data_IF_548586397205
#
_entry.id   IF_548586397205
#
_cell.length_a   1.000
_cell.length_b   1.000
_cell.length_c   1.000
_cell.angle_alpha   90.00
_cell.angle_beta   90.00
_cell.angle_gamma   90.00
#
_symmetry.space_group_name_H-M   'P 1'
#
loop_
_entity.id
_entity.type
_entity.pdbx_description
1 polymer ?
#
# COMPACT_ATOMS: atom_id res chain seq x y z
N UNK A 1 -20.79 25.43 15.17
CA UNK A 1 -20.62 24.11 14.46
C UNK A 1 -21.13 23.24 15.62
N UNK A 2 -21.68 22.10 15.16
CA UNK A 2 -22.19 20.77 16.48
C UNK A 2 -20.68 20.25 17.37
N UNK A 3 -20.93 20.23 18.25
CA UNK A 3 -20.30 19.59 19.11
C UNK A 3 -19.88 18.06 19.31
N UNK A 4 -21.16 17.29 18.85
CA UNK A 4 -21.39 15.78 19.08
C UNK A 4 -21.98 15.41 17.78
N UNK A 5 -20.90 13.96 17.65
CA UNK A 5 -21.18 13.37 16.47
C UNK A 5 -21.62 12.00 16.68
N UNK A 6 -22.18 11.58 15.90
CA UNK A 6 -22.15 10.00 16.20
C UNK A 6 -20.89 9.04 15.72
N UNK A 7 -20.08 9.75 15.03
CA UNK A 7 -18.58 9.03 14.47
C UNK A 7 -17.82 9.94 14.94
N UNK A 8 -16.24 9.42 15.75
CA UNK A 8 -15.31 10.12 15.37
C UNK A 8 -14.14 9.41 15.08
N UNK A 9 -13.37 9.63 13.92
CA UNK A 9 -12.24 8.97 13.53
C UNK A 9 -10.80 9.24 13.40
N UNK A 10 -9.81 8.59 14.28
CA UNK A 10 -8.34 9.60 14.51
C UNK A 10 -7.34 8.86 13.31
N UNK A 11 -7.35 9.19 12.36
CA UNK A 11 -6.72 9.06 11.27
C UNK A 11 -6.88 9.35 9.90
N UNK A 12 -6.04 10.28 9.18
CA UNK A 12 -6.42 10.49 7.96
C UNK A 12 -5.54 9.94 6.40
N UNK A 13 -5.22 8.50 6.82
CA UNK A 13 -5.00 7.40 6.12
C UNK A 13 -6.33 7.30 4.99
N UNK A 14 -5.93 5.91 4.36
CA UNK A 14 -7.21 5.72 3.37
C UNK A 14 -8.18 4.36 4.19
N UNK A 15 -7.67 4.33 4.98
CA UNK A 15 -8.76 3.15 5.84
C UNK A 15 -9.61 4.26 6.60
N UNK A 16 -8.69 5.12 7.47
CA UNK A 16 -9.65 6.63 8.59
C UNK A 16 -10.81 7.02 7.35
N UNK A 17 -10.24 7.51 6.19
CA UNK A 17 -10.88 8.20 4.35
C UNK A 17 -12.00 6.81 4.11
N UNK A 18 -12.02 5.91 4.13
CA UNK A 18 -12.70 4.90 3.77
C UNK A 18 -14.38 5.08 4.62
N UNK A 19 -13.37 4.72 6.05
CA UNK A 19 -14.56 4.94 7.33
C UNK A 19 -15.60 6.01 7.07
N UNK A 20 -14.85 7.65 7.15
CA UNK A 20 -15.51 8.54 6.80
C UNK A 20 -16.64 8.53 5.44
N UNK A 21 -15.85 8.07 4.00
CA UNK A 21 -16.87 8.07 3.63
C UNK A 21 -18.45 7.05 3.64
N UNK A 22 -17.91 5.74 4.18
CA UNK A 22 -18.80 5.00 3.98
C UNK A 22 -20.38 5.42 5.18
N UNK A 23 -19.28 6.18 6.65
CA UNK A 23 -20.16 7.08 7.48
C UNK A 23 -20.92 7.74 7.21
N UNK A 24 -20.54 8.41 6.55
CA UNK A 24 -21.40 10.09 5.41
C UNK A 24 -22.42 9.77 4.62
N UNK A 25 -22.14 8.45 3.99
CA UNK A 25 -22.91 8.15 3.10
C UNK A 25 -24.36 7.21 3.69
N UNK A 26 -24.07 6.68 4.80
CA UNK A 26 -25.37 6.33 5.82
C UNK A 26 -25.40 7.34 6.37
N UNK A 27 -25.42 8.74 6.43
CA UNK A 27 -26.06 10.11 7.10
C UNK A 27 -25.66 10.01 8.15
N UNK A 28 -24.44 9.26 9.13
CA UNK A 28 -23.79 9.40 9.75
C UNK A 28 -23.03 11.14 10.26
N UNK A 29 -23.55 11.82 11.03
CA UNK A 29 -22.44 12.86 11.13
C UNK A 29 -21.04 12.39 11.97
N UNK A 30 -20.16 12.82 10.87
CA UNK A 30 -18.71 12.13 11.02
C UNK A 30 -18.04 13.02 11.09
N UNK A 31 -16.76 12.83 12.09
CA UNK A 31 -15.68 13.43 12.16
C UNK A 31 -14.31 13.21 12.11
N UNK A 32 -13.76 13.38 11.16
CA UNK A 32 -11.79 12.71 11.01
C UNK A 32 -10.98 13.70 11.10
N UNK A 33 -9.99 13.09 11.71
CA UNK A 33 -8.86 14.05 13.22
C UNK A 33 -7.71 13.94 12.18
N UNK A 34 -6.89 14.52 11.81
CA UNK A 34 -5.56 13.70 10.75
C UNK A 34 -4.32 15.12 11.61
N UNK A 35 -3.10 14.13 11.99
CA UNK A 35 -1.70 14.77 12.35
C UNK A 35 -1.16 15.81 11.84
N UNK A 36 -1.14 15.11 10.30
CA UNK A 36 0.23 16.28 9.25
C UNK A 36 -0.15 16.06 8.11
N UNK A 37 -1.48 15.14 7.63
CA UNK A 37 -1.62 15.69 6.28
C UNK A 37 -2.20 14.65 5.92
N UNK A 38 -3.58 14.41 5.19
CA UNK A 38 -4.51 13.25 3.91
C UNK A 38 -3.78 12.13 3.70
N UNK A 39 -3.42 11.26 3.71
CA UNK A 39 -2.78 10.02 3.35
C UNK A 39 -1.84 10.26 3.34
N UNK A 40 -0.96 11.04 4.34
CA UNK A 40 0.75 11.32 4.68
C UNK A 40 0.97 9.81 5.59
N UNK A 41 0.82 9.18 6.37
CA UNK A 41 1.38 8.05 6.83
C UNK A 41 2.03 7.05 5.50
N UNK A 42 1.32 5.62 6.05
CA UNK A 42 1.90 4.34 4.98
C UNK A 42 1.05 4.08 4.07
N UNK A 43 -0.27 5.26 3.45
CA UNK A 43 -1.30 5.45 2.40
C UNK A 43 -0.50 6.20 1.54
N UNK A 44 0.80 6.91 1.88
CA UNK A 44 1.42 7.72 0.82
C UNK A 44 2.98 6.32 -0.13
N UNK A 45 3.53 5.24 0.96
CA UNK A 45 4.18 4.75 1.28
C UNK A 45 4.00 3.34 0.30
N UNK A 46 3.64 2.90 -0.09
CA UNK A 46 2.92 1.92 -1.14
C UNK A 46 4.05 1.49 -2.09
N UNK A 47 3.52 0.61 -2.44
CA UNK A 47 4.69 0.05 -4.00
C UNK A 47 3.64 0.88 -5.33
N UNK A 48 2.76 1.39 -5.19
CA UNK A 48 1.86 2.00 -5.56
C UNK A 48 1.32 1.32 -7.12
N UNK A 49 1.15 -0.11 -6.63
CA UNK A 49 0.32 -0.79 -7.23
C UNK A 49 -0.97 -1.25 -6.39
N UNK A 50 -2.34 -1.53 -7.38
CA UNK A 50 -2.75 -2.23 -6.81
C UNK A 50 -3.02 -3.82 -7.41
N UNK A 51 -2.62 -4.31 -6.40
CA UNK A 51 -2.07 -5.81 -7.09
C UNK A 51 -3.21 -6.83 -6.45
N UNK A 52 -3.53 -8.33 -7.30
CA UNK A 52 -4.45 -8.93 -6.65
C UNK A 52 -3.74 -10.37 -6.05
N UNK A 53 -2.46 -9.77 -5.40
CA UNK A 53 -2.35 -11.38 -4.48
C UNK A 53 -1.84 -12.21 -4.75
N UNK A 54 -0.99 -12.27 -6.46
CA UNK A 54 -0.57 -13.27 -6.96
C UNK A 54 0.33 -14.10 -6.00
N UNK A 55 1.25 -13.64 -4.93
CA UNK A 55 1.89 -14.40 -4.19
C UNK A 55 1.16 -14.83 -3.01
N UNK A 56 -0.27 -14.66 -3.12
CA UNK A 56 -1.23 -15.67 -2.19
C UNK A 56 -1.50 -16.74 -2.51
N UNK A 57 -1.58 -17.15 -3.69
CA UNK A 57 -1.60 -18.83 -4.42
C UNK A 57 -0.48 -19.52 -4.30
N UNK A 58 0.47 -19.57 -3.49
CA UNK A 58 1.44 -21.04 -2.94
C UNK A 58 1.00 -21.23 -1.76
N UNK A 59 0.14 -20.09 -1.00
CA UNK A 59 -0.20 -19.92 0.15
C UNK A 59 -1.12 -20.57 0.64
N UNK A 60 -2.12 -20.64 -0.39
CA UNK A 60 -3.45 -21.32 -0.54
C UNK A 60 -4.30 -20.42 -0.16
N UNK A 61 -4.02 -19.20 -0.44
CA UNK A 61 -5.04 -17.89 0.13
C UNK A 61 -6.02 -17.36 -0.75
N UNK A 62 -6.56 -18.79 -1.61
CA UNK A 62 -7.23 -18.83 -2.60
C UNK A 62 -8.69 -17.36 -2.46
N UNK A 63 -9.18 -17.52 -1.35
CA UNK A 63 -9.99 -16.55 -0.60
C UNK A 63 -9.81 -14.99 -0.90
N UNK A 64 -8.88 -14.42 -0.18
CA UNK A 64 -8.11 -13.54 -0.17
C UNK A 64 -7.20 -12.75 -1.50
N UNK A 65 -7.02 -13.58 -2.26
CA UNK A 65 -7.05 -13.41 -4.10
C UNK A 65 -8.04 -13.12 -4.30
N UNK A 66 -9.12 -13.97 -4.71
CA UNK A 66 -10.71 -13.49 -4.84
C UNK A 66 -11.42 -12.69 -4.44
N UNK A 67 -10.89 -11.80 -3.33
CA UNK A 67 -11.78 -10.97 -2.66
C UNK A 67 -10.54 -9.60 -3.36
N UNK A 68 -9.39 -9.81 -3.37
CA UNK A 68 -8.01 -8.66 -3.88
C UNK A 68 -8.57 -8.48 -5.62
N UNK A 69 -8.60 -9.38 -6.17
CA UNK A 69 -9.12 -9.44 -7.16
C UNK A 69 -10.43 -8.36 -8.04
N UNK A 70 -11.30 -8.65 -6.59
CA UNK A 70 -12.59 -8.11 -6.75
C UNK A 70 -12.60 -6.48 -6.75
N UNK A 71 -11.57 -6.09 -5.26
CA UNK A 71 -11.91 -4.88 -5.17
C UNK A 71 -10.81 -4.09 -6.09
N UNK A 72 -9.48 -4.75 -6.32
CA UNK A 72 -8.75 -4.02 -8.01
C UNK A 72 -10.05 -3.99 -8.87
N UNK A 73 -11.05 -4.82 -9.11
CA UNK A 73 -11.68 -4.40 -10.58
C UNK A 73 -12.78 -3.18 -9.84
N UNK A 74 -13.33 -3.11 -8.89
CA UNK A 74 -13.78 -2.02 -8.44
C UNK A 74 -13.23 -0.31 -8.28
N UNK A 75 -12.26 -0.85 -7.92
CA UNK A 75 -11.22 0.57 -7.87
C UNK A 75 -10.83 1.15 -9.42
N UNK A 76 -10.98 -0.01 -10.18
CA UNK A 76 -10.42 0.52 -11.86
C UNK A 76 -11.34 1.22 -12.47
N UNK A 77 -13.06 0.82 -11.64
CA UNK A 77 -14.02 1.22 -12.11
C UNK A 77 -14.26 2.33 -11.58
N UNK A 78 -14.49 2.98 -10.40
CA UNK A 78 -14.83 4.21 -9.53
C UNK A 78 -13.72 5.04 -9.51
N UNK A 79 -12.68 5.07 -10.18
CA UNK A 79 -11.48 6.09 -9.83
C UNK A 79 -10.65 5.72 -11.30
N UNK A 80 -11.23 5.90 -12.32
CA UNK A 80 -10.27 5.81 -13.73
C UNK A 80 -9.37 6.76 -13.93
N UNK A 81 -9.18 7.78 -13.43
CA UNK A 81 -8.96 9.19 -13.57
C UNK A 81 -7.23 8.85 -12.56
N UNK A 82 -7.32 8.09 -11.49
CA UNK A 82 -5.93 7.95 -10.77
C UNK A 82 -5.33 6.72 -10.93
N UNK A 83 -5.84 5.67 -11.83
CA UNK A 83 -5.57 4.66 -12.35
C UNK A 83 -4.59 4.58 -13.72
N UNK A 84 -2.96 3.94 -14.15
CA UNK A 84 -2.82 3.79 -15.36
C UNK A 84 -2.83 1.91 -14.98
N UNK A 85 -3.50 1.32 -16.23
CA UNK A 85 -3.31 -0.16 -16.41
C UNK A 85 -1.93 -0.41 -17.21
N UNK A 86 -1.17 -0.99 -16.55
CA UNK A 86 0.11 -1.49 -16.96
C UNK A 86 0.66 -2.87 -17.11
N UNK A 87 1.31 -3.39 -18.59
CA UNK A 87 1.76 -4.39 -18.69
C UNK A 87 3.67 -4.82 -17.61
N UNK A 88 2.95 -5.85 -16.62
CA UNK A 88 4.23 -6.50 -15.74
C UNK A 88 4.99 -7.66 -16.27
N UNK A 89 6.11 -7.56 -16.17
CA UNK A 89 6.85 -8.73 -16.75
C UNK A 89 7.54 -9.57 -15.73
N UNK A 90 7.24 -10.58 -15.46
CA UNK A 90 7.56 -11.66 -14.33
C UNK A 90 8.79 -12.71 -15.21
N UNK A 91 10.14 -12.16 -15.19
CA UNK A 91 11.24 -12.87 -15.74
C UNK A 91 11.76 -14.17 -14.65
N UNK A 92 11.79 -15.05 -15.69
CA UNK A 92 12.04 -16.47 -14.60
C UNK A 92 13.31 -17.19 -15.03
N UNK A 93 14.20 -17.33 -14.25
CA UNK A 93 16.00 -17.50 -14.39
C UNK A 93 16.03 -18.92 -13.90
N UNK A 94 16.73 -20.04 -14.45
CA UNK A 94 17.27 -20.67 -14.04
C UNK A 94 17.50 -21.45 -12.93
N UNK A 95 17.98 -20.28 -12.16
CA UNK A 95 18.76 -20.67 -10.42
C UNK A 95 17.26 -20.35 -9.56
N UNK A 96 16.22 -19.59 -10.53
CA UNK A 96 15.03 -18.96 -9.62
C UNK A 96 14.29 -20.63 -8.41
N UNK A 97 13.97 -20.27 -7.54
CA UNK A 97 13.29 -21.33 -6.63
C UNK A 97 12.12 -21.63 -7.51
N UNK A 98 11.15 -20.80 -7.71
CA UNK A 98 9.98 -21.18 -8.81
C UNK A 98 10.26 -21.63 -10.04
N UNK A 99 10.65 -23.00 -10.48
CA UNK A 99 10.40 -23.04 -12.15
C UNK A 99 9.34 -22.68 -13.07
N UNK A 100 9.29 -22.23 -14.18
CA UNK A 100 8.21 -21.30 -15.08
C UNK A 100 7.68 -22.42 -14.97
N UNK A 101 6.99 -24.05 -14.88
CA UNK A 101 5.89 -24.59 -15.17
C UNK A 101 4.90 -23.92 -13.86
N UNK A 102 5.78 -23.79 -12.90
CA UNK A 102 4.78 -23.67 -11.20
C UNK A 102 4.35 -22.12 -11.53
N UNK A 103 4.97 -21.53 -11.95
CA UNK A 103 4.38 -19.77 -12.38
C UNK A 103 3.77 -19.37 -12.75
N UNK A 104 3.35 -20.43 -14.35
CA UNK A 104 2.43 -20.66 -15.27
C UNK A 104 1.05 -21.39 -14.54
N UNK A 105 1.36 -23.01 -13.54
CA UNK A 105 -0.16 -22.71 -13.22
C UNK A 105 -0.33 -22.00 -11.87
N UNK A 106 0.19 -21.48 -11.16
CA UNK A 106 -0.06 -20.40 -10.48
C UNK A 106 -0.81 -19.01 -11.06
N UNK A 107 0.05 -18.81 -12.14
CA UNK A 107 -1.01 -18.13 -13.15
C UNK A 107 -2.04 -18.30 -13.88
N UNK A 108 -2.50 -19.69 -14.19
CA UNK A 108 -3.75 -20.01 -14.58
C UNK A 108 -4.65 -19.75 -13.25
N UNK A 109 -4.23 -20.67 -12.21
CA UNK A 109 -5.15 -20.22 -11.11
C UNK A 109 -5.64 -18.87 -10.44
N UNK A 110 -5.05 -17.91 -10.88
CA UNK A 110 -4.91 -16.59 -10.74
C UNK A 110 -5.88 -16.06 -11.66
N UNK A 111 -5.98 -16.60 -12.74
CA UNK A 111 -6.75 -16.08 -14.04
C UNK A 111 -8.44 -16.65 -13.75
N UNK A 112 -8.35 -18.06 -13.31
CA UNK A 112 -9.61 -18.76 -12.53
C UNK A 112 -10.01 -18.32 -11.29
N UNK A 113 -9.44 -17.57 -10.82
CA UNK A 113 -10.10 -16.93 -9.79
C UNK A 113 -10.46 -15.46 -9.58
N UNK A 114 -10.30 -14.80 -11.09
CA UNK A 114 -10.30 -13.28 -11.70
C UNK A 114 -11.87 -13.39 -12.38
N UNK A 115 -12.09 -15.07 -12.45
CA UNK A 115 -13.27 -15.35 -13.19
C UNK A 115 -13.28 -14.29 -14.96
N UNK A 116 -13.97 -13.30 -15.07
CA UNK A 116 -14.35 -12.14 -16.15
C UNK A 116 -13.48 -11.36 -16.00
N UNK A 117 -12.45 -10.87 -15.19
CA UNK A 117 -11.59 -9.76 -14.82
C UNK A 117 -10.47 -10.41 -16.13
N UNK A 118 -10.63 -9.97 -17.49
CA UNK A 118 -9.30 -9.94 -18.43
C UNK A 118 -8.02 -8.93 -17.38
N UNK A 119 -8.16 -8.18 -16.60
CA UNK A 119 -6.70 -7.79 -15.77
C UNK A 119 -5.55 -8.95 -15.02
N UNK A 120 -6.26 -10.03 -14.98
CA UNK A 120 -6.00 -11.49 -14.08
C UNK A 120 -4.94 -12.21 -15.38
N UNK A 121 -5.53 -12.00 -16.88
CA UNK A 121 -5.21 -12.94 -17.93
C UNK A 121 -3.74 -12.73 -18.12
N UNK A 122 -2.75 -13.52 -18.25
CA UNK A 122 -1.56 -13.92 -18.69
C UNK A 122 -0.86 -13.98 -19.76
N UNK A 123 0.22 -13.54 -20.26
CA UNK A 123 0.48 -14.06 -21.53
C UNK A 123 1.93 -14.82 -21.06
N UNK A 124 2.29 -16.04 -21.96
CA UNK A 124 3.75 -16.35 -22.25
C UNK A 124 4.27 -15.83 -22.64
N UNK A 125 5.63 -14.77 -23.00
CA UNK A 125 6.22 -13.98 -23.62
C UNK A 125 7.06 -15.00 -24.67
N UNK A 126 6.81 -15.28 -25.79
CA UNK A 126 7.71 -15.95 -26.92
C UNK A 126 9.12 -15.21 -26.93
N UNK A 127 10.20 -15.95 -26.84
CA UNK A 127 11.96 -15.59 -27.07
C UNK A 127 12.72 -14.37 -27.54
N UNK A 128 11.60 -14.54 -29.03
CA UNK A 128 12.22 -13.58 -30.04
C UNK A 128 11.29 -12.23 -29.28
N UNK A 129 10.74 -12.36 -28.45
CA UNK A 129 10.03 -10.88 -28.20
C UNK A 129 10.81 -10.70 -26.65
N UNK A 130 12.02 -11.30 -26.42
CA UNK A 130 12.55 -10.70 -24.83
C UNK A 130 13.57 -9.53 -25.28
N UNK A 131 14.05 -9.33 -26.74
CA UNK A 131 14.83 -7.99 -26.78
C UNK A 131 13.92 -7.23 -26.70
N UNK A 132 12.27 -7.30 -26.80
CA UNK A 132 12.02 -5.62 -26.73
C UNK A 132 11.89 -4.98 -25.07
N UNK A 133 12.30 -6.33 -24.17
CA UNK A 133 12.34 -5.71 -23.05
C UNK A 133 13.61 -5.36 -22.77
N UNK A 134 14.09 -4.00 -22.87
CA UNK A 134 14.94 -2.93 -22.58
C UNK A 134 16.02 -3.34 -21.72
N UNK A 135 17.30 -3.46 -21.82
CA UNK A 135 18.19 -3.62 -20.57
C UNK A 135 18.16 -4.64 -19.34
N UNK A 136 16.90 -5.76 -19.75
CA UNK A 136 16.54 -6.99 -19.18
C UNK A 136 17.95 -7.91 -19.03
N UNK A 137 18.54 -7.92 -17.78
CA UNK A 137 19.25 -9.28 -18.40
C UNK A 137 18.86 -10.90 -19.01
N UNK A 138 19.80 -11.37 -19.73
CA UNK A 138 19.01 -12.23 -20.50
C UNK A 138 19.78 -13.30 -20.32
N UNK A 139 20.82 -13.68 -19.38
CA UNK A 139 22.01 -14.60 -19.32
C UNK A 139 20.85 -15.57 -18.45
N UNK A 140 20.61 -17.16 -18.66
CA UNK A 140 19.73 -18.37 -18.04
C UNK A 140 18.44 -17.28 -17.85
N UNK A 141 18.36 -16.68 -18.58
CA UNK A 141 16.39 -16.59 -18.59
C UNK A 141 16.30 -17.94 -19.17
N UNK A 142 14.96 -18.07 -18.80
CA UNK A 142 14.28 -19.12 -19.17
C UNK A 142 13.03 -19.14 -19.25
N UNK A 143 12.29 -17.56 -19.07
CA UNK A 143 10.62 -17.78 -19.33
C UNK A 143 10.35 -16.13 -19.22
N UNK A 144 9.29 -16.09 -20.00
CA UNK A 144 8.62 -14.77 -19.50
C UNK A 144 7.21 -14.90 -19.19
N UNK A 145 6.64 -14.12 -18.00
CA UNK A 145 5.28 -13.89 -18.21
C UNK A 145 4.60 -12.66 -18.39
N UNK A 146 3.52 -12.35 -18.60
CA UNK A 146 3.18 -10.44 -18.85
C UNK A 146 1.60 -10.95 -18.62
N UNK A 147 1.64 -10.10 -17.29
CA UNK A 147 0.04 -9.69 -16.79
C UNK A 147 -0.36 -8.16 -16.30
N UNK A 148 -1.34 -8.16 -16.60
CA UNK A 148 -1.44 -7.06 -15.95
C UNK A 148 -1.77 -6.22 -14.81
N UNK A 149 -1.18 -4.70 -14.06
CA UNK A 149 -1.90 -4.95 -12.77
C UNK A 149 -2.11 -3.02 -13.10
N UNK A 150 -2.40 -2.59 -11.99
CA UNK A 150 -2.94 -0.98 -11.66
C UNK A 150 -1.94 -0.48 -11.28
N UNK A 151 -1.38 0.41 -11.60
CA UNK A 151 -0.46 1.93 -11.31
C UNK A 151 -1.73 2.73 -10.40
N UNK A 152 -0.92 3.44 -9.32
CA UNK A 152 -1.90 4.13 -8.90
C UNK A 152 -1.41 5.17 -7.72
N UNK A 153 -1.62 6.60 -7.68
CA UNK A 153 -1.42 7.71 -6.88
C UNK A 153 -2.00 6.98 -5.88
N UNK A 154 -1.67 6.46 -4.90
CA UNK A 154 -2.38 6.00 -3.43
C UNK A 154 -2.42 7.48 -2.73
N UNK A 155 -1.90 8.87 -2.59
CA UNK A 155 -2.06 9.49 -1.66
C UNK A 155 -3.33 10.74 -2.22
N UNK A 156 -3.09 10.33 -3.70
CA UNK A 156 -4.56 10.95 -4.14
C UNK A 156 -5.97 9.69 -4.18
N UNK A 157 -5.28 8.38 -4.30
CA UNK A 157 -6.49 7.55 -4.07
C UNK A 157 -7.68 7.97 -2.78
N UNK A 158 -6.22 8.10 -1.72
CA UNK A 158 -6.96 8.60 -0.41
C UNK A 158 -7.83 10.25 0.06
N UNK A 159 -6.72 11.22 -0.79
CA UNK A 159 -7.44 12.41 -0.42
C UNK A 159 -8.78 12.38 -1.24
N UNK A 160 -8.98 11.81 -2.53
CA UNK A 160 -10.36 11.77 -3.23
C UNK A 160 -11.72 10.79 -2.64
N UNK A 161 -10.89 9.33 -1.86
CA UNK A 161 -11.72 9.36 -0.71
C UNK A 161 -12.34 10.00 0.39
N UNK A 162 -11.56 10.82 0.77
CA UNK A 162 -11.90 12.12 1.93
C UNK A 162 -12.89 12.61 1.32
N UNK A 163 -12.39 13.22 -0.27
CA UNK A 163 -13.00 14.35 -0.71
C UNK A 163 -14.62 14.10 -0.95
N UNK A 164 -14.76 12.53 -1.12
CA UNK A 164 -16.01 12.25 -1.48
C UNK A 164 -16.93 12.40 0.17
N UNK A 165 -16.21 11.85 1.18
CA UNK A 165 -16.62 11.71 2.48
C UNK A 165 -17.07 13.14 2.99
N UNK A 166 -16.32 14.55 2.50
CA UNK A 166 -16.33 15.54 2.66
C UNK A 166 -18.38 16.18 1.88
N UNK A 167 -18.22 15.77 0.97
CA UNK A 167 -19.22 16.01 0.38
C UNK A 167 -20.35 15.56 0.73
N UNK A 168 -20.43 14.53 1.40
CA UNK A 168 -21.53 13.75 2.03
C UNK A 168 -21.63 14.43 3.42
N UNK A 169 -21.13 15.07 3.93
CA UNK A 169 -21.04 15.81 5.36
C UNK A 169 -20.50 15.67 6.63
N UNK A 170 -19.02 15.12 5.73
CA UNK A 170 -18.32 14.50 7.16
C UNK A 170 -17.61 15.80 7.36
N UNK A 171 -17.00 16.05 8.50
CA UNK A 171 -16.40 17.08 8.93
C UNK A 171 -14.69 16.80 8.67
N UNK A 172 -13.64 17.33 8.44
CA UNK A 172 -12.48 17.02 8.55
C UNK A 172 -11.34 18.01 9.06
N UNK A 173 -10.94 17.58 10.08
CA UNK A 173 -9.75 18.50 11.03
C UNK A 173 -8.26 17.73 10.85
N UNK A 174 -7.62 18.74 9.97
CA UNK A 174 -6.09 18.66 9.53
C UNK A 174 -5.14 20.48 9.50
N UNK A 175 -4.55 20.15 9.78
CA UNK A 175 -3.16 19.42 10.79
C UNK A 175 -4.16 19.73 12.40
N UNK A 176 -4.60 18.60 13.07
CA UNK A 176 -4.80 18.73 14.37
C UNK A 176 -3.96 17.36 15.05
N UNK A 177 -3.88 17.33 16.08
CA UNK A 177 -3.75 16.57 16.97
C UNK A 177 -4.55 16.02 17.91
N UNK A 178 -4.75 14.55 17.68
CA UNK A 178 -5.07 13.75 18.65
C UNK A 178 -4.80 13.98 20.24
N UNK A 179 -5.39 14.24 21.22
CA UNK A 179 -4.75 14.58 22.73
C UNK A 179 -5.19 13.31 23.07
N UNK A 180 -6.38 12.64 23.35
CA UNK A 180 -6.64 11.49 24.35
C UNK A 180 -8.63 11.79 23.98
N UNK A 181 -8.90 10.79 24.92
CA UNK A 181 -10.62 10.35 24.73
C UNK A 181 -10.70 9.92 26.23
N UNK A 182 -11.54 10.06 26.99
CA UNK A 182 -12.35 9.80 28.10
C UNK A 182 -13.84 9.07 27.56
N UNK A 183 -14.51 8.66 28.71
CA UNK A 183 -15.66 7.65 28.70
C UNK A 183 -17.07 9.16 28.85
N UNK A 184 -17.74 8.62 28.34
CA UNK A 184 -19.14 9.32 29.08
C UNK A 184 -20.16 8.51 28.71
N UNK A 185 -21.29 9.31 29.77
CA UNK A 185 -22.41 8.70 29.52
C UNK A 185 -22.77 8.11 28.49
N UNK A 186 -22.63 8.80 27.32
CA UNK A 186 -23.46 8.72 25.65
C UNK A 186 -22.45 8.05 24.86
N UNK A 187 -20.66 8.05 25.34
CA UNK A 187 -20.06 7.99 24.29
C UNK A 187 -18.80 8.39 24.47
N UNK A 188 -17.72 8.90 24.01
CA UNK A 188 -16.31 9.22 24.48
C UNK A 188 -16.11 10.94 24.19
N UNK A 189 -16.01 11.69 25.19
CA UNK A 189 -15.36 12.83 25.04
C UNK A 189 -13.81 13.11 24.29
N UNK A 190 -14.13 13.59 23.17
CA UNK A 190 -12.67 13.69 22.69
C UNK A 190 -11.93 14.73 22.52
N UNK A 191 -10.39 14.72 23.20
CA UNK A 191 -9.18 16.01 23.01
C UNK A 191 -8.69 16.32 21.75
N UNK A 192 -8.67 17.21 21.29
CA UNK A 192 -7.77 17.34 20.11
C UNK A 192 -7.09 18.69 20.31
N UNK A 193 -5.99 19.09 19.62
CA UNK A 193 -5.30 20.16 19.60
C UNK A 193 -4.76 20.65 18.24
N UNK A 194 -4.67 21.92 18.11
CA UNK A 194 -3.91 22.79 17.32
C UNK A 194 -3.12 23.78 17.05
N UNK A 195 -1.88 23.52 17.21
CA UNK A 195 -0.70 24.36 17.76
C UNK A 195 -1.25 24.26 20.13
N UNK A 196 -1.87 25.85 20.31
CA UNK A 196 -1.70 25.68 21.78
C UNK A 196 -3.43 25.91 21.90
N UNK A 197 -4.17 25.68 20.81
CA UNK A 197 -5.34 25.60 21.00
C UNK A 197 -5.83 24.31 20.87
N UNK A 198 -6.89 23.84 22.43
CA UNK A 198 -7.65 22.77 22.62
C UNK A 198 -8.79 22.90 22.31
N UNK A 199 -9.48 22.06 21.86
CA UNK A 199 -11.19 21.72 21.60
C UNK A 199 -11.54 20.18 21.85
N UNK A 200 -12.56 20.11 22.77
CA UNK A 200 -13.09 19.10 23.16
C UNK A 200 -14.87 18.70 21.90
N UNK A 201 -14.76 17.61 21.93
CA UNK A 201 -15.82 17.56 20.82
C UNK A 201 -16.81 15.96 21.87
N UNK A 202 -18.06 15.49 21.26
CA UNK A 202 -18.32 14.32 22.14
C UNK A 202 -18.91 13.62 20.83
N UNK A 203 -18.62 12.16 20.98
CA UNK A 203 -19.02 11.19 19.95
C UNK A 203 -19.74 9.60 20.45
N UNK A 204 -20.41 9.47 19.70
CA UNK A 204 -21.08 7.98 19.98
C UNK A 204 -20.10 6.88 19.51
N UNK A 205 -19.18 7.08 19.09
CA UNK A 205 -18.49 6.02 18.67
C UNK A 205 -16.82 6.71 18.33
N UNK A 206 -15.65 5.85 18.38
CA UNK A 206 -14.11 6.49 18.32
C UNK A 206 -13.82 5.44 17.49
N UNK A 207 -13.23 5.60 16.23
CA UNK A 207 -12.39 4.56 15.34
C UNK A 207 -10.76 5.38 15.85
N UNK A 208 -10.03 4.12 15.71
CA UNK A 208 -8.57 4.30 15.64
C UNK A 208 -8.02 3.72 14.27
N UNK A 209 -7.99 4.73 13.54
CA UNK A 209 -7.56 4.99 11.81
C UNK A 209 -6.07 4.98 11.79
N UNK A 210 -5.31 4.92 12.64
CA UNK A 210 -3.79 5.22 12.74
C UNK A 210 -2.86 4.22 12.25
N UNK A 211 -3.13 3.54 11.75
CA UNK A 211 -2.41 2.80 11.52
C UNK A 211 -1.25 2.00 12.22
N UNK A 212 0.28 2.19 11.83
CA UNK A 212 1.73 1.93 12.56
C UNK A 212 1.08 2.60 14.31
N UNK A 213 0.44 3.79 15.01
CA UNK A 213 0.59 4.52 15.86
C UNK A 213 -0.64 3.74 16.57
N UNK A 214 -1.24 2.83 16.11
CA UNK A 214 -2.87 2.42 16.96
C UNK A 214 -2.81 2.03 18.13
N UNK A 215 -1.63 1.47 18.63
CA UNK A 215 -1.10 1.07 19.56
C UNK A 215 -1.07 2.21 20.59
N UNK A 216 0.06 2.93 20.13
CA UNK A 216 0.03 4.66 21.05
C UNK A 216 -1.26 5.11 21.74
N UNK A 217 -1.80 5.48 19.96
CA UNK A 217 -3.22 6.48 20.32
C UNK A 217 -4.47 5.42 20.90
N UNK A 218 -4.25 4.23 21.15
CA UNK A 218 -5.45 3.12 21.79
C UNK A 218 -5.21 3.24 23.20
N UNK A 219 -3.65 3.62 23.84
CA UNK A 219 -3.56 3.98 25.46
C UNK A 219 -3.90 5.63 25.67
N UNK A 220 -4.32 6.29 24.93
CA UNK A 220 -4.63 7.46 25.13
C UNK A 220 -6.05 7.91 25.41
N UNK A 221 -6.97 6.90 25.10
CA UNK A 221 -8.22 6.31 25.16
C UNK A 221 -8.71 5.72 26.91
N UNK A 222 -9.46 6.66 27.51
CA UNK A 222 -9.71 5.44 28.71
C UNK A 222 -10.28 4.38 28.63
N UNK A 223 -10.21 3.50 29.34
CA UNK A 223 -10.97 2.10 29.20
C UNK A 223 -10.44 1.09 27.99
N UNK A 224 -9.90 1.81 27.68
CA UNK A 224 -9.15 0.65 26.64
C UNK A 224 -7.66 -0.40 27.17
N UNK A 225 -7.83 -1.32 28.17
CA UNK A 225 -7.04 -2.60 28.85
C UNK A 225 -6.59 -3.15 28.06
N UNK A 226 -6.26 -3.51 26.58
CA UNK A 226 -5.44 -4.10 25.65
C UNK A 226 -5.43 -3.40 24.39
N UNK A 227 -4.34 -2.65 23.93
CA UNK A 227 -4.10 -2.49 22.82
C UNK A 227 -3.72 -3.65 22.27
N UNK A 228 -3.89 -3.70 20.73
CA UNK A 228 -3.60 -4.83 20.12
C UNK A 228 -2.07 -5.19 19.59
N UNK A 229 -1.42 -6.30 20.05
CA UNK A 229 -0.40 -6.70 19.88
C UNK A 229 -0.63 -6.97 18.39
N UNK A 230 0.08 -6.16 17.60
CA UNK A 230 0.37 -6.36 15.98
C UNK A 230 1.45 -6.06 15.74
N UNK A 231 2.37 -6.80 15.22
CA UNK A 231 3.73 -6.44 14.12
C UNK A 231 3.59 -6.48 13.21
N UNK A 232 4.20 -4.95 13.64
CA UNK A 232 5.32 -3.65 12.43
C UNK A 232 5.79 -4.65 11.77
N UNK A 233 5.49 -4.07 9.85
CA UNK A 233 6.54 -4.74 9.19
C UNK A 233 6.72 -3.37 8.31
N UNK A 234 8.22 -3.03 8.15
CA UNK A 234 8.51 -2.41 7.57
C UNK A 234 9.30 -2.56 6.27
N UNK A 235 8.32 -1.77 5.29
CA UNK A 235 8.81 -1.64 3.35
C UNK A 235 9.12 -0.62 2.87
N UNK A 236 10.91 -1.03 2.51
CA UNK A 236 11.47 -0.15 2.21
C UNK A 236 11.48 -0.06 0.47
N UNK A 237 11.67 1.32 -0.09
CA UNK A 237 11.47 1.52 -1.49
C UNK A 237 12.74 2.54 -1.72
N UNK A 238 13.07 2.30 -2.71
CA UNK A 238 14.32 3.34 -3.59
C UNK A 238 13.52 3.94 -4.82
N UNK A 239 14.08 5.48 -4.95
CA UNK A 239 13.71 6.14 -6.08
C UNK A 239 14.74 6.59 -7.10
N UNK A 240 14.67 6.36 -8.38
CA UNK A 240 15.75 6.71 -9.23
C UNK A 240 15.42 8.08 -9.93
N UNK A 241 16.69 9.03 -10.44
CA UNK A 241 15.72 9.77 -11.45
C UNK A 241 15.83 9.84 -12.46
N UNK A 242 16.47 8.59 -13.04
CA UNK A 242 16.89 7.99 -14.48
C UNK A 242 15.77 6.60 -14.71
N UNK A 243 15.26 6.67 -15.90
CA UNK A 243 14.13 6.14 -16.38
C UNK A 243 14.98 4.58 -17.28
N UNK A 244 14.41 3.71 -16.11
CA UNK A 244 15.25 2.60 -16.30
C UNK A 244 14.30 1.71 -17.53
N UNK A 245 13.14 1.48 -17.94
CA UNK A 245 12.53 0.81 -18.80
C UNK A 245 10.82 1.61 -18.80
N UNK A 246 9.87 1.21 -20.31
CA UNK A 246 8.77 1.75 -19.98
C UNK A 246 8.02 0.22 -19.52
N UNK A 247 8.97 -0.64 -19.63
CA UNK A 247 7.75 -1.65 -18.62
C UNK A 247 8.00 -1.79 -17.41
N UNK A 248 7.08 -2.55 -16.76
CA UNK A 248 7.27 -3.05 -15.10
C UNK A 248 7.34 -4.75 -14.81
N UNK A 249 8.38 -4.23 -14.03
CA UNK A 249 8.67 -6.11 -13.83
C UNK A 249 8.32 -6.16 -12.51
N UNK A 250 8.09 -7.31 -11.81
CA UNK A 250 8.82 -8.24 -10.94
C UNK A 250 9.32 -8.92 -11.16
N UNK A 251 10.36 -8.67 -10.17
CA UNK A 251 11.83 -9.56 -10.30
C UNK A 251 12.17 -10.49 -8.96
N UNK A 252 12.56 -11.71 -9.09
CA UNK A 252 12.66 -12.75 -7.98
C UNK A 252 14.12 -11.51 -6.87
N UNK A 253 13.73 -11.90 -5.50
CA UNK A 253 14.47 -11.41 -4.43
C UNK A 253 15.45 -11.96 -3.88
N UNK A 254 16.08 -12.15 -3.23
CA UNK A 254 17.63 -13.31 -2.36
C UNK A 254 16.39 -14.50 -2.13
N UNK A 255 17.21 -15.69 -2.08
CA UNK A 255 16.57 -16.83 -1.57
C UNK A 255 15.13 -16.47 -0.39
N UNK A 256 14.05 -17.02 -0.47
CA UNK A 256 12.98 -17.35 0.26
C UNK A 256 12.17 -15.71 0.59
N UNK A 257 12.40 -14.43 0.01
CA UNK A 257 11.98 -13.12 0.10
C UNK A 257 11.12 -12.90 -1.24
N UNK A 258 10.35 -11.69 -0.81
CA UNK A 258 9.00 -11.24 -1.44
C UNK A 258 9.55 -11.26 -3.08
N UNK A 259 8.49 -11.23 -4.12
CA UNK A 259 9.24 -10.47 -5.52
C UNK A 259 9.31 -8.83 -5.15
N UNK A 260 10.04 -8.17 -6.25
CA UNK A 260 10.49 -6.46 -5.85
C UNK A 260 9.84 -6.57 -7.34
N UNK A 261 8.98 -5.06 -7.29
CA UNK A 261 8.69 -4.54 -8.51
C UNK A 261 9.51 -3.23 -8.87
N UNK A 262 9.82 -3.19 -9.79
CA UNK A 262 10.56 -2.26 -10.95
C UNK A 262 9.51 -1.53 -11.67
N UNK A 263 9.26 -0.12 -11.68
CA UNK A 263 8.22 0.18 -12.41
C UNK A 263 8.89 1.81 -12.64
N UNK A 264 8.04 2.21 -13.76
CA UNK A 264 8.52 3.86 -14.13
C UNK A 264 7.30 4.57 -13.03
N UNK A 265 8.06 5.46 -12.63
CA UNK A 265 7.64 6.41 -11.68
C UNK A 265 7.84 7.68 -11.83
N UNK A 266 6.93 8.75 -12.13
CA UNK A 266 7.16 10.57 -12.36
C UNK A 266 8.38 10.28 -13.09
N UNK A 267 8.62 10.24 -13.53
CA UNK A 267 9.86 10.54 -14.97
C UNK A 267 11.04 9.31 -14.44
N UNK A 268 10.60 8.84 -13.69
CA UNK A 268 12.28 7.94 -13.08
C UNK A 268 11.78 6.20 -13.16
N UNK A 269 12.31 5.99 -12.16
CA UNK A 269 11.98 4.48 -11.97
C UNK A 269 12.26 4.33 -10.81
N UNK A 270 11.16 3.51 -9.72
CA UNK A 270 10.50 2.96 -8.45
C UNK A 270 10.84 1.51 -8.17
N UNK A 271 12.02 1.02 -7.30
CA UNK A 271 12.32 -0.11 -6.60
C UNK A 271 11.54 -0.39 -5.21
N UNK A 272 10.89 -1.82 -5.12
CA UNK A 272 10.55 -2.10 -3.81
C UNK A 272 9.36 -2.75 -4.07
N UNK A 273 9.05 -3.79 -3.17
CA UNK A 273 9.93 -3.18 -1.91
C UNK A 273 10.49 -4.48 -0.75
N UNK A 274 11.39 -4.46 0.10
CA UNK A 274 11.81 -5.09 0.56
C UNK A 274 11.78 -5.17 2.40
N UNK A 275 11.38 -5.96 2.61
CA UNK A 275 10.49 -6.31 4.32
C UNK A 275 10.92 -6.60 5.22
N UNK A 276 11.14 -5.97 6.21
CA UNK A 276 11.78 -5.96 7.56
C UNK A 276 11.07 -5.87 8.40
N UNK A 277 10.79 -6.65 9.85
CA UNK A 277 10.57 -6.51 11.06
C UNK A 277 10.75 -5.19 11.58
N UNK A 278 9.72 -4.41 12.59
CA UNK A 278 9.74 -3.04 12.97
C UNK A 278 9.12 -3.11 14.02
N UNK A 279 10.35 -2.92 15.24
CA UNK A 279 10.28 -2.66 16.83
C UNK A 279 10.35 -1.52 17.12
N UNK A 280 10.51 -0.48 16.23
CA UNK A 280 11.03 0.98 16.57
C UNK A 280 10.00 1.66 16.83
N UNK A 281 10.30 3.08 16.63
CA UNK A 281 9.17 4.04 17.30
C UNK A 281 8.77 4.59 15.68
N UNK A 282 7.00 4.01 15.12
CA UNK A 282 6.68 4.64 14.37
C UNK A 282 7.04 6.19 13.45
N UNK A 283 7.21 7.02 14.27
CA UNK A 283 7.71 8.38 13.99
C UNK A 283 9.01 8.33 13.27
N UNK A 284 10.19 7.20 13.43
CA UNK A 284 11.25 7.61 13.04
C UNK A 284 11.66 6.37 12.13
N UNK A 285 10.84 6.04 11.46
CA UNK A 285 11.26 5.27 10.48
C UNK A 285 11.87 5.56 9.38
N UNK A 286 12.60 4.68 9.07
CA UNK A 286 13.83 5.33 8.16
C UNK A 286 14.67 3.93 7.55
N UNK A 287 14.77 3.86 5.93
CA UNK A 287 15.67 3.22 5.17
C UNK A 287 16.89 2.67 5.98
N UNK A 288 17.09 1.20 6.24
CA UNK A 288 18.60 0.94 6.73
C UNK A 288 19.21 0.58 5.76
N UNK A 289 20.72 1.09 5.52
CA UNK A 289 21.83 0.97 4.41
C UNK A 289 21.78 -0.21 3.64
N UNK A 290 21.48 -1.58 4.43
CA UNK A 290 21.51 -2.68 4.15
C UNK A 290 20.31 -2.91 2.85
N UNK A 291 19.22 -2.60 3.26
CA UNK A 291 17.77 -2.60 2.25
C UNK A 291 18.40 -1.66 1.30
N UNK A 292 18.83 -0.77 1.07
CA UNK A 292 18.89 0.15 0.26
C UNK A 292 19.87 -0.44 -0.45
N UNK A 293 21.45 -1.06 -0.33
CA UNK A 293 21.96 -1.61 -0.95
C UNK A 293 21.53 -2.93 -1.66
N UNK A 294 20.71 -3.43 -1.08
CA UNK A 294 20.02 -4.88 -1.29
C UNK A 294 19.04 -4.52 -2.70
N UNK A 295 18.21 -3.29 -3.01
CA UNK A 295 17.77 -3.19 -4.04
C UNK A 295 18.48 -2.36 -4.53
N UNK A 296 19.70 -1.80 -4.46
CA UNK A 296 20.52 -1.36 -5.50
C UNK A 296 21.24 -2.58 -6.13
N UNK A 297 21.43 -3.71 -5.71
CA UNK A 297 21.96 -5.04 -5.79
C UNK A 297 21.09 -5.67 -6.80
N UNK A 298 19.53 -6.24 -6.61
CA UNK A 298 18.62 -6.74 -7.06
C UNK A 298 18.71 -6.14 -8.68
N UNK A 299 18.22 -4.63 -8.41
CA UNK A 299 18.26 -3.77 -9.44
C UNK A 299 19.41 -4.15 -10.54
N UNK A 300 20.77 -4.07 -10.03
CA UNK A 300 21.93 -4.26 -11.21
C UNK A 300 22.05 -5.35 -11.50
N UNK A 301 21.65 -6.82 -10.73
CA UNK A 301 21.37 -7.73 -11.27
C UNK A 301 20.94 -8.39 -12.09
N UNK A 302 19.32 -7.70 -12.53
CA UNK A 302 18.71 -7.62 -13.55
C UNK A 302 18.40 -7.00 -14.73
N UNK A 303 19.41 -5.92 -14.62
CA UNK A 303 19.26 -4.75 -15.18
C UNK A 303 21.03 -3.99 -15.50
N UNK A 304 21.74 -5.09 -15.51
CA UNK A 304 23.43 -4.74 -15.80
C UNK A 304 23.93 -3.48 -16.42
N UNK A 305 22.96 -3.33 -17.02
CA UNK A 305 23.28 -1.85 -17.44
C UNK A 305 23.01 -0.65 -16.94
N UNK A 306 22.10 -0.37 -15.77
CA UNK A 306 21.15 0.56 -14.82
C UNK A 306 22.66 0.63 -14.17
N UNK A 307 23.43 1.65 -14.04
CA UNK A 307 24.75 1.88 -13.18
C UNK A 307 24.50 3.13 -12.24
N UNK A 308 22.88 3.53 -11.88
CA UNK A 308 22.37 4.56 -11.41
C UNK A 308 22.74 4.48 -9.67
N UNK A 309 22.80 5.40 -9.25
CA UNK A 309 22.60 5.95 -7.43
C UNK A 309 21.00 6.03 -7.08
N UNK A 310 20.33 5.93 -6.41
CA UNK A 310 18.89 6.26 -5.77
C UNK A 310 19.08 7.58 -5.25
N UNK A 311 18.25 8.13 -5.56
CA UNK A 311 17.75 9.87 -5.45
C UNK A 311 17.38 10.11 -4.07
N UNK A 312 16.60 9.28 -3.89
CA UNK A 312 15.61 9.28 -2.44
C UNK A 312 15.18 7.58 -1.94
N UNK A 313 15.13 7.07 -1.07
CA UNK A 313 14.70 6.07 -0.42
C UNK A 313 13.83 6.21 0.92
N UNK A 314 12.58 5.34 1.16
CA UNK A 314 11.56 6.30 2.24
C UNK A 314 10.85 4.27 2.56
N UNK A 315 10.56 4.65 3.57
CA UNK A 315 10.05 3.32 4.31
C UNK A 315 8.42 3.27 4.91
N UNK A 316 7.70 2.48 4.20
CA UNK A 316 6.12 2.65 5.12
C UNK A 316 6.15 1.37 6.01
N UNK A 317 5.14 1.67 7.08
CA UNK A 317 4.80 0.40 7.84
C UNK A 317 3.56 0.02 7.87
N UNK A 318 3.45 -1.32 7.93
CA UNK A 318 2.01 -1.93 7.90
C UNK A 318 2.09 -2.49 9.05
N UNK A 319 0.75 -2.82 9.68
CA UNK A 319 0.38 -3.90 10.05
C UNK A 319 0.23 -5.28 9.97
N UNK A 320 0.81 -5.90 10.78
CA UNK A 320 0.68 -7.70 10.53
C UNK A 320 -0.08 -8.47 11.76
N UNK A 321 -1.61 -9.48 11.38
CA UNK A 321 -1.80 -9.80 12.60
C UNK A 321 -0.87 -11.09 12.95
N UNK A 322 -0.38 -11.19 14.31
CA UNK A 322 0.72 -11.69 15.14
C UNK A 322 -0.09 -13.32 14.24
#
# INVERSE_FOLDING_TARGET
MSTHFDLCIIGGGIIGAGIAQAAALNGLSTIIVEKRGWGAGNSSKSSKIIDGDFEGIPLLRFANVRERLRERRIIRDIAPDLRKVDWFYLPIYKQNIQKSWQVALQLRIYDALAGSNKLASFQHLPEKQWRNLHGLNRHDLSAVYAFQEIHIDDTQLAQNVLRSAKQHGAMALCPVNFEGARQSDDGFVVSVAKGSRNRDFDCRFLVNATGAWGDRVSRSIEGVKNPLAARSIKSTHIEFREHLSDNSFYVEGRKGANRIAILPWRGGTLVGSVDSIFSGNPERVIPSNEEVDYLIEITRHHFPHFQHEPFDAWSGLRLSSA
#
